data_IF_628819150346
#
_entry.id   IF_628819150346
#
_cell.length_a   1.000
_cell.length_b   1.000
_cell.length_c   1.000
_cell.angle_alpha   90.00
_cell.angle_beta   90.00
_cell.angle_gamma   90.00
#
_symmetry.space_group_name_H-M   'P 1'
#
loop_
_entity.id
_entity.type
_entity.pdbx_description
1 polymer ?
#
# COMPACT_ATOMS: atom_id res chain seq x y z
N UNK A 1 -21.80 13.09 -3.39
CA UNK A 1 -20.94 11.93 -2.98
C UNK A 1 -21.58 10.36 -3.72
N UNK A 2 -21.28 9.52 -2.98
CA UNK A 2 -21.69 8.13 -3.90
C UNK A 2 -22.31 7.21 -3.12
N UNK A 3 -23.40 6.80 -3.32
CA UNK A 3 -24.15 6.41 -2.02
C UNK A 3 -23.60 5.12 -1.32
N UNK A 4 -24.04 4.99 0.14
CA UNK A 4 -23.54 4.47 0.91
C UNK A 4 -23.18 2.39 0.55
N UNK A 5 -22.38 2.15 0.80
CA UNK A 5 -22.50 0.61 0.19
C UNK A 5 -23.35 0.18 0.90
N UNK A 6 -24.11 -1.06 0.82
CA UNK A 6 -24.84 -1.79 1.63
C UNK A 6 -25.19 -3.27 1.13
N UNK A 7 -24.26 -3.38 -0.20
CA UNK A 7 -24.26 -5.00 -0.59
C UNK A 7 -23.73 -4.91 -2.30
N UNK A 8 -23.21 -6.02 -3.08
CA UNK A 8 -22.37 -5.95 -3.99
C UNK A 8 -23.37 -5.33 -5.09
N UNK A 9 -23.07 -4.48 -5.91
CA UNK A 9 -23.82 -4.06 -7.25
C UNK A 9 -23.23 -4.22 -8.02
N UNK A 10 -22.39 -5.05 -8.55
CA UNK A 10 -22.13 -5.46 -9.88
C UNK A 10 -23.09 -6.84 -10.31
N UNK A 11 -22.65 -7.86 -11.69
CA UNK A 11 -23.01 -9.19 -11.84
C UNK A 11 -22.30 -9.60 -12.95
N UNK A 12 -20.99 -8.90 -13.23
CA UNK A 12 -20.59 -9.12 -14.55
C UNK A 12 -18.97 -8.44 -14.24
N UNK A 13 -17.75 -9.06 -14.33
CA UNK A 13 -16.09 -8.43 -14.15
C UNK A 13 -15.71 -8.63 -12.85
N UNK A 14 -15.23 -7.71 -12.16
CA UNK A 14 -14.03 -7.62 -10.91
C UNK A 14 -15.59 -6.11 -10.09
N UNK A 15 -15.89 -6.88 -8.92
CA UNK A 15 -15.91 -6.04 -8.17
C UNK A 15 -15.26 -5.57 -7.28
N UNK A 16 -14.68 -4.43 -6.78
CA UNK A 16 -13.56 -3.94 -5.59
C UNK A 16 -14.43 -3.41 -4.53
N UNK A 17 -14.41 -3.94 -3.14
CA UNK A 17 -14.45 -3.51 -2.00
C UNK A 17 -13.38 -2.58 -1.39
N UNK A 18 -13.15 -1.68 -1.14
CA UNK A 18 -11.96 -0.86 -0.66
C UNK A 18 -12.17 0.68 -0.60
N UNK A 19 -11.30 1.19 0.62
CA UNK A 19 -10.44 2.44 1.16
C UNK A 19 -9.54 2.99 0.66
N UNK A 20 -9.27 3.99 0.81
CA UNK A 20 -8.10 4.90 0.59
C UNK A 20 -7.00 4.55 1.58
N UNK A 21 -6.60 3.37 1.62
CA UNK A 21 -5.43 3.32 2.65
C UNK A 21 -4.61 2.37 1.82
N UNK A 22 -3.18 2.56 2.24
CA UNK A 22 -2.02 1.65 1.62
C UNK A 22 -2.28 0.08 1.12
N UNK A 23 -3.15 -0.08 1.60
CA UNK A 23 -3.40 -1.68 1.85
C UNK A 23 -4.87 -1.80 0.34
N UNK A 24 -5.25 -1.16 0.42
CA UNK A 24 -6.76 -0.59 -0.78
C UNK A 24 -6.11 -0.91 -2.24
N UNK A 25 -4.87 0.46 -2.07
CA UNK A 25 -4.02 0.91 -3.70
C UNK A 25 -3.52 -0.10 -3.92
N UNK A 26 -3.22 -1.87 -3.67
CA UNK A 26 -2.87 -2.46 -4.20
C UNK A 26 -3.89 -3.16 -5.21
N UNK A 27 -4.79 -3.55 -4.84
CA UNK A 27 -5.79 -3.88 -5.46
C UNK A 27 -6.45 -2.94 -6.98
N UNK A 28 -6.38 -1.62 -6.58
CA UNK A 28 -7.00 -0.61 -7.36
C UNK A 28 -5.60 -0.39 -8.70
N UNK A 29 -4.50 -0.52 -8.15
CA UNK A 29 -3.35 -0.45 -8.91
C UNK A 29 -3.10 -1.49 -9.96
N UNK A 30 -3.54 -2.39 -9.79
CA UNK A 30 -3.61 -3.72 -10.56
C UNK A 30 -4.34 -3.10 -11.44
N UNK A 31 -5.98 -3.68 -10.57
CA UNK A 31 -7.35 -3.47 -11.53
C UNK A 31 -7.05 -2.19 -12.83
N UNK A 32 -6.32 -1.65 -12.58
CA UNK A 32 -5.66 -0.26 -13.74
C UNK A 32 -4.80 -0.69 -14.64
N UNK A 33 -4.02 -1.32 -14.06
CA UNK A 33 -2.86 -2.02 -14.66
C UNK A 33 -3.82 -3.18 -15.91
N UNK A 34 -4.33 -3.96 -15.19
CA UNK A 34 -5.07 -5.33 -16.44
C UNK A 34 -6.14 -4.58 -17.10
N UNK A 35 -6.39 -3.57 -17.06
CA UNK A 35 -7.62 -2.39 -17.65
C UNK A 35 -6.60 -1.89 -18.65
N UNK A 36 -5.91 -1.33 -18.68
CA UNK A 36 -4.94 -0.90 -19.27
C UNK A 36 -4.39 -1.95 -20.70
N UNK A 37 -4.14 -3.38 -20.01
CA UNK A 37 -3.23 -4.10 -20.73
C UNK A 37 -4.09 -4.96 -21.36
N UNK A 38 -5.11 -5.33 -20.82
CA UNK A 38 -6.33 -6.43 -21.58
C UNK A 38 -7.93 -6.15 -21.12
N UNK A 39 -8.10 -4.94 -21.04
CA UNK A 39 -9.36 -4.56 -20.94
C UNK A 39 -10.34 -4.62 -20.17
N UNK A 40 -9.66 -5.65 -18.97
CA UNK A 40 -10.03 -6.04 -17.72
C UNK A 40 -11.16 -5.20 -17.29
N UNK A 41 -12.99 -5.36 -17.42
CA UNK A 41 -13.65 -4.18 -16.20
C UNK A 41 -13.95 -4.36 -15.05
N UNK A 42 -14.08 -3.48 -14.66
CA UNK A 42 -14.28 -3.64 -12.91
C UNK A 42 -15.29 -2.66 -12.48
N UNK A 43 -15.28 -2.43 -11.55
CA UNK A 43 -16.31 -1.66 -10.51
C UNK A 43 -15.93 -1.71 -9.16
N UNK A 44 -15.73 -0.45 -8.21
CA UNK A 44 -15.27 -0.46 -7.32
C UNK A 44 -16.34 0.43 -6.45
N UNK A 45 -16.69 -0.27 -4.85
CA UNK A 45 -16.93 0.80 -3.93
C UNK A 45 -16.42 1.45 -2.99
N UNK A 46 -16.67 2.30 -2.48
CA UNK A 46 -16.26 3.05 -1.61
C UNK A 46 -16.45 2.52 0.38
N UNK A 47 -15.96 1.65 0.81
CA UNK A 47 -16.21 1.03 2.46
C UNK A 47 -15.69 1.55 3.45
N UNK A 48 -16.40 3.17 3.61
CA UNK A 48 -15.88 3.77 4.39
C UNK A 48 -15.84 3.26 5.79
N UNK A 49 -14.59 2.68 6.04
CA UNK A 49 -13.99 1.96 7.41
C UNK A 49 -13.92 2.76 8.59
N UNK A 50 -14.30 4.66 8.91
CA UNK A 50 -14.76 4.94 9.43
C UNK A 50 -15.81 4.55 10.28
N UNK A 51 -16.74 4.50 8.98
CA UNK A 51 -18.53 3.70 9.45
C UNK A 51 -18.47 2.74 10.13
N UNK A 52 -17.40 1.52 9.94
CA UNK A 52 -17.44 0.24 10.25
C UNK A 52 -18.44 -0.87 8.98
N UNK A 53 -18.39 0.00 7.51
CA UNK A 53 -19.21 -0.59 6.43
C UNK A 53 -18.65 -1.81 6.63
N UNK A 54 -17.26 -2.31 6.54
CA UNK A 54 -16.66 -3.82 6.51
C UNK A 54 -17.15 -4.84 7.58
N UNK A 55 -17.72 -4.26 8.89
CA UNK A 55 -18.12 -5.01 9.61
C UNK A 55 -19.48 -5.91 9.52
N UNK A 56 -20.23 -5.08 8.50
CA UNK A 56 -21.63 -5.03 8.21
C UNK A 56 -21.64 -6.87 7.85
N UNK A 57 -23.00 -7.56 8.26
CA UNK A 57 -23.32 -9.00 7.50
C UNK A 57 -23.02 -8.93 5.92
N UNK A 58 -23.43 -8.29 5.36
CA UNK A 58 -22.92 -8.69 3.51
C UNK A 58 -21.55 -8.20 3.24
N UNK A 59 -20.99 -7.52 3.61
CA UNK A 59 -19.18 -7.46 3.87
C UNK A 59 -18.55 -8.63 4.13
N UNK A 60 -19.05 -9.11 5.52
CA UNK A 60 -18.36 -9.82 6.25
C UNK A 60 -18.70 -11.45 5.77
N UNK A 61 -19.99 -11.50 5.24
CA UNK A 61 -20.19 -12.48 4.12
C UNK A 61 -19.29 -12.75 2.81
N UNK A 62 -18.30 -11.58 2.29
CA UNK A 62 -17.65 -11.72 1.23
C UNK A 62 -16.45 -12.15 2.11
N UNK A 63 -15.80 -11.04 2.81
CA UNK A 63 -14.56 -11.21 3.94
C UNK A 63 -14.91 -11.79 5.39
N UNK A 64 -14.85 -12.54 5.78
CA UNK A 64 -14.99 -13.06 7.11
C UNK A 64 -14.06 -11.94 8.32
N UNK A 65 -12.99 -11.93 7.93
CA UNK A 65 -11.90 -10.93 8.52
C UNK A 65 -12.77 -9.73 8.39
N UNK A 66 -13.60 -9.10 7.87
CA UNK A 66 -13.84 -7.62 7.78
C UNK A 66 -13.09 -6.46 8.17
N UNK A 67 -12.09 -6.77 7.02
CA UNK A 67 -11.61 -5.70 6.64
C UNK A 67 -11.27 -5.53 4.84
N UNK A 68 -10.86 -4.26 4.34
CA UNK A 68 -10.31 -4.17 3.25
C UNK A 68 -9.01 -4.08 2.91
N UNK A 69 -8.45 -4.30 1.53
CA UNK A 69 -9.52 -4.53 0.28
C UNK A 69 -10.38 -6.24 0.61
N UNK A 70 -11.21 -6.31 -0.29
CA UNK A 70 -11.56 -7.63 -0.98
C UNK A 70 -12.07 -7.19 -2.68
N UNK A 71 -11.94 -8.77 -3.45
CA UNK A 71 -12.80 -8.37 -4.28
C UNK A 71 -13.99 -9.40 -4.70
N UNK A 72 -15.26 -9.21 -5.46
CA UNK A 72 -15.92 -10.73 -6.17
C UNK A 72 -15.83 -10.49 -7.16
N UNK A 73 -15.15 -11.50 -7.99
CA UNK A 73 -14.98 -12.15 -9.70
C UNK A 73 -16.87 -12.26 -10.01
N UNK A 74 -17.32 -11.73 -10.49
CA UNK A 74 -18.36 -12.23 -10.72
C UNK A 74 -18.70 -12.70 -11.93
N UNK A 75 -17.01 -12.67 -13.25
CA UNK A 75 -17.40 -13.66 -14.32
C UNK A 75 -16.70 -14.96 -13.72
N UNK A 76 -16.22 -15.34 -12.01
CA UNK A 76 -16.02 -16.83 -11.85
C UNK A 76 -17.08 -17.15 -10.79
N UNK A 77 -18.11 -17.43 -11.18
CA UNK A 77 -18.79 -17.92 -10.18
C UNK A 77 -19.27 -17.04 -8.61
N UNK A 78 -19.07 -15.62 -8.45
CA UNK A 78 -18.85 -15.05 -7.58
C UNK A 78 -17.44 -15.01 -6.49
N UNK A 79 -16.57 -15.78 -6.99
CA UNK A 79 -15.81 -15.61 -5.97
C UNK A 79 -15.21 -14.32 -5.26
N UNK A 80 -15.48 -15.17 -4.15
CA UNK A 80 -14.65 -13.82 -3.36
C UNK A 80 -13.35 -13.87 -2.86
N UNK A 81 -11.86 -12.70 -3.07
CA UNK A 81 -10.91 -12.87 -2.82
C UNK A 81 -10.99 -11.64 -1.48
N UNK A 82 -10.45 -12.05 -0.60
CA UNK A 82 -9.42 -11.41 0.71
C UNK A 82 -8.00 -11.20 0.79
N UNK A 83 -7.54 -10.54 1.33
CA UNK A 83 -6.13 -9.94 1.76
C UNK A 83 -5.63 -9.54 0.38
N UNK A 84 -5.03 -8.36 0.40
CA UNK A 84 -4.42 -7.83 -0.42
C UNK A 84 -3.60 -8.60 -1.52
N UNK A 85 -2.39 -9.29 -0.89
CA UNK A 85 -1.63 -9.79 -1.68
C UNK A 85 -2.36 -11.09 -2.49
N UNK A 86 -3.14 -12.21 -1.95
CA UNK A 86 -4.18 -12.84 -2.45
C UNK A 86 -5.05 -12.09 -3.52
N UNK A 87 -5.31 -11.24 -3.19
CA UNK A 87 -5.74 -10.46 -4.67
C UNK A 87 -5.21 -10.03 -5.91
N UNK A 88 -3.90 -9.78 -5.50
CA UNK A 88 -2.74 -9.28 -6.72
C UNK A 88 -2.58 -11.04 -7.35
N UNK A 89 -1.92 -11.88 -6.31
CA UNK A 89 -1.74 -13.30 -6.85
C UNK A 89 -3.00 -13.69 -7.85
N UNK A 90 -4.15 -13.98 -7.02
CA UNK A 90 -5.63 -14.29 -8.15
C UNK A 90 -5.97 -13.31 -9.70
N UNK A 91 -5.57 -12.27 -9.26
CA UNK A 91 -5.90 -11.20 -10.84
C UNK A 91 -5.09 -11.40 -11.30
N UNK A 92 -3.67 -11.51 -10.80
CA UNK A 92 -2.63 -12.02 -12.28
C UNK A 92 -2.55 -13.58 -12.86
N UNK A 93 -2.98 -14.46 -11.84
CA UNK A 93 -3.13 -15.95 -12.10
C UNK A 93 -4.15 -15.70 -13.61
N UNK A 94 -5.17 -15.28 -13.66
CA UNK A 94 -6.33 -15.28 -14.32
C UNK A 94 -6.10 -13.98 -15.65
N UNK A 95 -6.17 -13.20 -15.42
CA UNK A 95 -6.09 -11.50 -16.06
C UNK A 95 -5.10 -11.43 -16.24
N UNK A 96 -3.36 -11.81 -15.65
CA UNK A 96 -2.43 -11.72 -16.34
C UNK A 96 -1.67 -12.50 -17.67
N UNK A 97 -2.86 -12.58 -18.56
CA UNK A 97 -1.84 -14.08 -19.34
C UNK A 97 -0.46 -13.54 -20.37
N UNK A 98 -0.31 -12.45 -19.92
CA UNK A 98 1.23 -11.93 -20.72
C UNK A 98 2.33 -12.18 -19.80
N UNK A 99 2.07 -12.24 -18.61
CA UNK A 99 2.88 -11.86 -17.55
C UNK A 99 3.16 -10.82 -17.42
N UNK A 100 2.63 -9.49 -17.90
CA UNK A 100 3.09 -8.13 -17.97
C UNK A 100 3.50 -7.74 -16.43
N UNK A 101 2.83 -8.04 -15.27
CA UNK A 101 3.03 -7.78 -14.08
C UNK A 101 3.13 -9.00 -12.66
N UNK A 102 3.28 -9.97 -13.60
CA UNK A 102 3.66 -11.34 -12.80
C UNK A 102 4.62 -11.51 -13.49
N UNK A 103 5.83 -13.04 -12.26
CA UNK A 103 6.57 -13.74 -13.29
C UNK A 103 5.34 -15.20 -13.88
N UNK A 104 6.29 -15.61 -15.16
CA UNK A 104 5.61 -17.08 -15.21
C UNK A 104 5.98 -18.06 -14.11
N UNK A 105 5.11 -19.01 -13.64
CA UNK A 105 5.37 -20.07 -12.50
C UNK A 105 6.64 -21.10 -12.65
N UNK A 106 6.99 -21.21 -14.07
CA UNK A 106 8.35 -22.05 -13.92
C UNK A 106 9.63 -20.87 -14.12
N UNK A 107 9.27 -19.98 -13.71
CA UNK A 107 10.28 -18.93 -13.77
C UNK A 107 10.84 -18.90 -12.52
N UNK A 108 12.18 -18.61 -12.02
CA UNK A 108 12.79 -18.30 -10.45
C UNK A 108 12.51 -16.99 -10.22
N UNK A 109 12.40 -16.38 -11.09
CA UNK A 109 11.47 -14.52 -10.68
C UNK A 109 10.03 -14.82 -9.80
N UNK A 110 9.09 -15.59 -10.18
CA UNK A 110 8.20 -16.35 -9.47
C UNK A 110 8.14 -16.32 -8.14
N UNK A 111 9.15 -17.07 -7.92
CA UNK A 111 9.56 -17.59 -6.63
C UNK A 111 10.23 -16.48 -5.47
N UNK A 112 10.88 -15.26 -6.29
CA UNK A 112 11.73 -14.38 -5.43
C UNK A 112 10.57 -13.17 -5.29
N UNK A 113 9.72 -12.84 -6.13
CA UNK A 113 8.19 -11.99 -6.20
C UNK A 113 7.65 -12.62 -4.78
N UNK A 114 7.08 -13.63 -4.99
CA UNK A 114 6.47 -14.57 -3.67
C UNK A 114 7.13 -14.13 -2.27
N UNK A 115 8.43 -14.36 -2.13
CA UNK A 115 9.51 -13.34 -0.81
C UNK A 115 9.16 -12.20 -0.19
N UNK A 116 9.36 -11.45 -1.62
CA UNK A 116 8.76 -10.02 -1.30
C UNK A 116 8.01 -9.66 -1.24
N UNK A 117 6.47 -10.30 -1.68
CA UNK A 117 5.14 -10.13 -1.05
C UNK A 117 4.92 -10.87 0.17
N UNK A 118 5.70 -11.64 0.60
CA UNK A 118 5.52 -12.37 1.95
C UNK A 118 6.35 -11.04 3.10
N UNK A 119 7.59 -10.79 2.72
CA UNK A 119 8.48 -9.82 3.32
C UNK A 119 7.35 -8.51 3.55
N UNK A 120 6.72 -7.85 2.63
CA UNK A 120 5.83 -6.80 2.34
C UNK A 120 4.70 -6.93 3.37
N UNK A 121 4.01 -8.69 3.66
CA UNK A 121 2.85 -8.82 3.91
C UNK A 121 3.35 -9.06 6.11
N UNK A 122 4.13 -9.33 5.66
CA UNK A 122 5.15 -10.16 7.48
C UNK A 122 5.50 -8.83 7.64
N UNK A 123 6.34 -7.81 7.28
CA UNK A 123 7.34 -6.94 7.74
C UNK A 123 6.61 -5.46 7.47
N UNK A 124 7.08 -5.14 6.15
CA UNK A 124 6.35 -3.55 5.92
C UNK A 124 5.03 -3.14 6.46
N UNK A 125 4.08 -3.97 5.85
CA UNK A 125 2.71 -3.71 6.00
C UNK A 125 2.66 -3.47 7.77
N UNK A 126 2.47 -4.69 8.11
CA UNK A 126 2.12 -4.74 9.60
C UNK A 126 3.10 -3.69 10.46
N UNK A 127 4.09 -3.60 10.32
CA UNK A 127 5.64 -2.72 11.43
C UNK A 127 4.95 -0.95 11.07
N UNK A 128 4.72 -0.81 9.61
CA UNK A 128 4.49 0.93 9.68
C UNK A 128 2.99 0.84 9.87
N UNK A 129 2.29 0.36 9.59
CA UNK A 129 0.71 0.20 10.44
C UNK A 129 0.65 0.50 11.96
N UNK A 130 1.80 -0.19 12.87
CA UNK A 130 1.80 -0.08 14.05
C UNK A 130 2.64 1.39 14.28
N UNK A 131 3.44 1.89 13.34
CA UNK A 131 4.23 2.65 13.84
C UNK A 131 3.18 4.07 13.19
N UNK A 132 2.37 4.24 12.26
CA UNK A 132 1.00 4.85 11.95
C UNK A 132 0.06 5.09 13.31
N UNK A 133 0.21 3.93 13.76
CA UNK A 133 -1.31 4.21 15.02
C UNK A 133 -0.21 4.75 15.90
N UNK A 134 0.89 4.44 17.04
CA UNK A 134 1.46 5.13 17.71
C UNK A 134 2.20 6.88 17.02
N UNK A 135 1.79 6.79 16.25
CA UNK A 135 2.50 8.50 15.48
C UNK A 135 1.36 9.28 15.64
N UNK A 136 0.31 8.70 15.02
CA UNK A 136 -0.93 9.53 14.71
C UNK A 136 -1.94 9.58 15.27
N UNK A 137 -2.21 8.40 16.05
CA UNK A 137 -3.74 7.52 15.94
C UNK A 137 -4.31 7.33 17.84
N UNK A 138 -3.13 6.98 18.21
CA UNK A 138 -2.62 6.93 19.77
C UNK A 138 -3.59 8.03 20.29
N UNK A 139 -4.43 8.13 21.64
CA UNK A 139 -4.78 8.84 22.60
C UNK A 139 -3.58 9.50 22.92
N UNK A 140 -2.73 8.19 23.68
CA UNK A 140 -1.90 9.08 24.33
C UNK A 140 -0.31 8.71 23.69
N UNK A 141 0.51 9.74 23.85
CA UNK A 141 2.15 9.83 23.31
C UNK A 141 2.87 8.89 24.23
N UNK A 142 3.34 7.54 23.43
CA UNK A 142 3.41 6.77 24.28
C UNK A 142 5.27 6.13 23.94
N UNK A 143 6.33 6.86 24.11
CA UNK A 143 7.43 6.69 23.61
C UNK A 143 7.86 5.57 23.24
N UNK A 144 8.04 4.38 24.03
CA UNK A 144 8.58 3.49 23.71
C UNK A 144 7.91 2.38 22.41
N UNK A 145 6.67 2.11 22.54
CA UNK A 145 6.12 1.63 20.99
C UNK A 145 6.24 2.57 19.93
N UNK A 146 5.73 4.11 19.96
CA UNK A 146 6.49 4.71 19.21
C UNK A 146 7.76 4.74 18.58
N UNK A 147 9.04 4.52 19.65
CA UNK A 147 10.45 4.13 18.76
C UNK A 147 10.22 3.00 18.47
N UNK A 148 10.21 1.43 19.05
CA UNK A 148 10.18 0.41 18.21
C UNK A 148 9.38 0.20 16.88
N UNK A 149 8.51 0.99 16.60
CA UNK A 149 8.04 0.62 15.35
C UNK A 149 7.87 1.35 14.26
N UNK A 150 8.32 2.97 15.05
CA UNK A 150 9.11 3.99 13.38
C UNK A 150 10.36 2.99 13.28
N UNK A 151 11.63 2.83 14.08
CA UNK A 151 12.90 2.12 14.11
C UNK A 151 12.76 0.84 13.21
N UNK A 152 11.71 0.08 13.82
CA UNK A 152 11.53 -1.33 12.66
C UNK A 152 10.95 -0.81 11.18
N UNK A 153 10.29 0.02 11.53
CA UNK A 153 9.79 0.56 9.51
C UNK A 153 11.25 1.50 9.18
N UNK A 154 11.65 2.13 9.77
CA UNK A 154 13.37 2.41 9.21
C UNK A 154 13.92 1.30 8.91
N UNK A 155 14.43 0.17 9.09
CA UNK A 155 15.22 -0.63 9.32
C UNK A 155 14.33 -1.49 7.97
N UNK A 156 13.25 -1.34 7.66
CA UNK A 156 12.48 -1.98 6.57
C UNK A 156 12.70 -1.23 5.29
N UNK A 157 13.00 0.02 5.68
CA UNK A 157 13.03 1.15 5.08
C UNK A 157 14.80 1.11 3.68
N UNK A 158 15.41 0.82 4.95
CA UNK A 158 16.62 0.60 4.73
C UNK A 158 17.28 -0.54 4.17
N UNK A 159 16.56 -1.90 4.52
CA UNK A 159 16.75 -3.25 3.21
C UNK A 159 16.13 -3.05 2.23
N UNK A 160 14.98 -2.64 1.53
CA UNK A 160 14.09 -2.42 0.49
C UNK A 160 15.75 -1.31 -0.40
N UNK A 161 16.09 0.02 0.65
CA UNK A 161 16.76 1.02 -0.28
C UNK A 161 17.81 0.40 -0.60
N UNK A 162 18.47 -0.39 0.45
CA UNK A 162 20.04 -1.08 -0.02
C UNK A 162 19.64 -2.16 -1.20
N UNK A 163 18.51 -2.72 -1.24
CA UNK A 163 18.23 -4.07 -2.51
C UNK A 163 18.11 -3.11 -3.99
N UNK A 164 17.60 -1.68 -3.62
CA UNK A 164 17.48 -0.77 -4.57
C UNK A 164 18.22 -0.37 -4.85
N UNK A 165 19.25 -0.35 -5.02
CA UNK A 165 20.85 0.93 -4.89
C UNK A 165 20.87 0.48 -6.61
N UNK A 166 20.92 -0.82 -6.92
CA UNK A 166 21.42 -1.34 -8.24
C UNK A 166 20.47 -1.39 -9.47
N UNK A 167 19.28 -1.18 -8.42
CA UNK A 167 17.67 -1.70 -9.48
C UNK A 167 16.79 -0.74 -9.42
N UNK A 168 16.04 -0.98 -10.84
CA UNK A 168 14.89 0.00 -11.17
C UNK A 168 13.54 -0.78 -10.17
N UNK A 169 13.73 -1.93 -10.21
CA UNK A 169 12.47 -2.67 -9.15
C UNK A 169 12.49 -3.77 -8.45
N UNK A 170 12.02 -4.57 -7.77
CA UNK A 170 12.75 -5.38 -6.64
C UNK A 170 12.82 -6.42 -6.83
N UNK A 171 12.28 -7.20 -7.86
CA UNK A 171 12.79 -8.62 -9.08
C UNK A 171 12.54 -8.43 -10.08
N UNK A 172 13.16 -9.80 -11.05
CA UNK A 172 13.12 -9.52 -12.25
C UNK A 172 14.81 -9.33 -12.85
N UNK A 173 15.11 -9.49 -14.54
CA UNK A 173 16.15 -9.44 -14.84
C UNK A 173 16.97 -8.69 -14.87
N UNK A 174 18.17 -8.38 -14.72
CA UNK A 174 19.27 -6.75 -15.43
C UNK A 174 19.02 -6.16 -13.69
N UNK A 175 18.16 -4.83 -13.92
CA UNK A 175 17.80 -3.76 -12.93
C UNK A 175 16.67 -4.09 -12.59
N UNK A 176 15.53 -5.07 -12.93
CA UNK A 176 14.45 -5.61 -12.41
C UNK A 176 13.67 -5.42 -13.53
N UNK A 177 11.72 -5.90 -13.38
CA UNK A 177 10.99 -5.85 -14.11
C UNK A 177 10.15 -5.63 -12.60
N UNK A 178 8.77 -4.68 -13.54
CA UNK A 178 8.01 -3.96 -11.94
C UNK A 178 6.99 -5.65 -12.28
N UNK A 179 6.15 -5.27 -10.89
CA UNK A 179 5.38 -7.18 -11.21
C UNK A 179 4.66 -6.11 -9.66
N UNK A 180 3.88 -7.45 -9.57
CA UNK A 180 3.28 -7.39 -8.12
C UNK A 180 4.21 -7.32 -6.95
N UNK A 181 5.31 -7.82 -7.05
CA UNK A 181 6.04 -7.45 -5.92
C UNK A 181 6.13 -5.67 -5.45
N UNK A 182 6.37 -5.05 -6.44
CA UNK A 182 6.39 -3.95 -6.37
C UNK A 182 4.83 -2.76 -5.80
N UNK A 183 4.06 -3.30 -6.57
CA UNK A 183 2.90 -2.89 -6.64
C UNK A 183 2.10 -3.39 -4.78
N UNK A 184 2.60 -4.36 -4.44
CA UNK A 184 2.40 -4.95 -2.87
C UNK A 184 2.90 -3.87 -1.64
N UNK A 185 3.81 -3.19 -2.26
CA UNK A 185 4.65 -2.22 -1.32
C UNK A 185 3.95 -0.35 -1.79
N UNK A 186 3.54 -0.02 -3.13
CA UNK A 186 3.57 1.72 -3.72
C UNK A 186 2.88 2.13 -2.61
N UNK A 187 1.96 1.37 -1.87
CA UNK A 187 0.54 2.11 -1.03
C UNK A 187 1.19 2.28 0.30
N UNK A 188 2.47 1.75 1.06
CA UNK A 188 2.80 1.38 2.16
C UNK A 188 4.17 2.38 1.90
N UNK A 189 5.00 2.76 0.86
CA UNK A 189 5.81 3.41 0.82
C UNK A 189 5.32 4.76 0.46
N UNK A 190 4.60 4.97 0.05
CA UNK A 190 3.82 6.67 -0.44
C UNK A 190 3.46 7.41 1.01
N UNK A 191 2.71 6.51 1.97
CA UNK A 191 2.65 6.85 2.65
C UNK A 191 3.45 7.10 4.50
N UNK A 192 4.69 6.91 3.92
CA UNK A 192 5.77 6.88 4.68
C UNK A 192 5.52 8.40 5.85
N UNK A 193 5.07 9.25 5.24
CA UNK A 193 4.76 10.31 6.72
C UNK A 193 3.75 10.02 7.49
N UNK A 194 3.36 8.83 7.63
CA UNK A 194 2.38 8.61 8.39
C UNK A 194 3.29 7.80 9.39
N UNK A 195 3.97 7.55 9.32
CA UNK A 195 5.05 6.88 10.00
C UNK A 195 5.87 8.04 10.73
N UNK A 196 5.93 9.01 10.30
CA UNK A 196 6.79 10.07 10.27
C UNK A 196 8.14 9.50 9.94
N UNK A 197 8.31 8.77 9.14
CA UNK A 197 9.86 8.23 8.29
C UNK A 197 10.13 9.41 7.15
N UNK A 198 11.05 10.18 6.77
CA UNK A 198 11.39 11.23 5.75
C UNK A 198 12.03 9.96 4.77
N UNK A 199 10.83 10.20 3.47
CA UNK A 199 11.51 9.40 2.49
C UNK A 199 12.91 9.75 1.75
N UNK A 200 13.41 10.94 2.14
CA UNK A 200 14.88 11.44 1.42
C UNK A 200 15.86 11.12 2.32
N UNK A 201 15.98 10.05 3.38
CA UNK A 201 16.79 9.25 3.82
C UNK A 201 16.86 8.00 3.14
N UNK A 202 16.07 8.00 2.06
CA UNK A 202 16.17 6.26 1.54
C UNK A 202 15.99 6.57 -0.43
N UNK A 203 17.17 7.31 -0.73
CA UNK A 203 16.89 8.06 -1.92
C UNK A 203 16.38 6.67 -3.46
N UNK A 204 17.26 5.40 -2.42
CA UNK A 204 16.82 5.11 -3.86
C UNK A 204 15.63 3.59 -3.82
N UNK A 205 14.72 3.87 -2.50
CA UNK A 205 13.09 3.97 -2.38
C UNK A 205 12.43 5.12 -3.14
N UNK A 206 13.09 6.14 -2.86
CA UNK A 206 12.46 7.69 -3.84
C UNK A 206 12.63 7.06 -4.83
N UNK A 207 13.68 6.99 -5.48
CA UNK A 207 14.01 7.04 -7.11
C UNK A 207 12.65 6.07 -7.50
N UNK A 208 12.58 4.86 -6.58
CA UNK A 208 11.85 3.74 -7.53
C UNK A 208 9.95 3.72 -7.03
N UNK A 209 10.27 4.86 -5.86
CA UNK A 209 8.55 5.15 -5.98
C UNK A 209 8.12 5.79 -6.87
N UNK A 210 9.15 7.13 -7.19
CA UNK A 210 8.99 7.92 -8.57
C UNK A 210 9.00 7.31 -9.66
N UNK A 211 9.64 6.07 -10.45
CA UNK A 211 9.25 5.46 -11.06
C UNK A 211 8.33 4.52 -11.24
N UNK A 212 7.61 4.06 -10.09
CA UNK A 212 6.35 3.43 -10.14
C UNK A 212 5.41 4.26 -10.27
N UNK A 213 5.51 5.72 -10.16
CA UNK A 213 4.15 6.99 -10.05
C UNK A 213 4.06 7.60 -11.58
N UNK A 214 5.64 7.16 -12.70
CA UNK A 214 5.81 7.72 -14.02
C UNK A 214 4.42 6.47 -14.75
N UNK A 215 3.88 5.16 -13.58
CA UNK A 215 3.17 4.41 -14.69
C UNK A 215 1.10 4.93 -14.44
N UNK A 216 0.56 5.51 -15.64
CA UNK A 216 -0.37 6.07 -15.57
C UNK A 216 -1.63 4.98 -14.90
N UNK A 217 -1.21 4.16 -14.81
CA UNK A 217 -2.33 3.16 -13.88
C UNK A 217 -1.98 2.89 -12.58
N UNK A 218 -0.90 3.31 -11.81
CA UNK A 218 -0.82 3.47 -10.32
C UNK A 218 -1.02 5.32 -10.38
N UNK A 219 -1.06 5.66 -11.01
CA UNK A 219 -1.88 7.48 -10.68
C UNK A 219 -3.25 6.96 -10.66
N UNK A 220 -3.64 6.68 -11.75
CA UNK A 220 -5.05 6.36 -11.80
C UNK A 220 -5.40 5.01 -10.12
N UNK A 221 -4.62 4.34 -9.76
CA UNK A 221 -5.29 3.54 -8.69
C UNK A 221 -5.02 3.84 -7.37
N UNK A 222 -4.23 4.79 -7.55
CA UNK A 222 -3.70 5.65 -5.83
C UNK A 222 -5.14 6.73 -5.80
N UNK A 223 -5.53 7.12 -6.28
CA UNK A 223 -6.70 8.01 -6.17
C UNK A 223 -8.48 6.94 -5.95
N UNK A 224 -8.17 5.63 -6.40
CA UNK A 224 -9.45 5.00 -5.55
C UNK A 224 -9.77 4.29 -4.76
N UNK A 225 -10.62 4.85 -3.78
CA UNK A 225 -11.85 5.04 -3.95
C UNK A 225 -11.82 7.00 -4.57
N UNK A 226 -10.94 7.36 -3.29
CA UNK A 226 -10.83 8.65 -3.38
C UNK A 226 -9.11 9.18 -3.11
N UNK A 227 -8.17 10.14 -3.61
CA UNK A 227 -7.41 10.53 -3.33
C UNK A 227 -6.98 10.61 -1.74
N UNK A 228 -5.68 10.22 -1.39
CA UNK A 228 -5.15 9.92 -0.12
C UNK A 228 -4.39 11.57 0.16
N UNK A 229 -4.77 12.63 1.13
CA UNK A 229 -3.87 13.78 1.54
C UNK A 229 -2.72 13.07 2.12
N UNK A 230 -2.04 12.06 2.66
CA UNK A 230 -1.02 11.19 3.49
C UNK A 230 0.07 11.06 2.47
N UNK A 231 -0.09 10.90 1.16
CA UNK A 231 1.04 10.70 0.33
C UNK A 231 2.27 11.84 0.34
N UNK A 232 3.64 10.86 0.37
CA UNK A 232 4.84 11.46 0.07
C UNK A 232 4.14 12.94 -1.00
N UNK A 233 4.05 12.59 -1.99
CA UNK A 233 3.22 13.97 -3.13
C UNK A 233 2.29 14.91 -2.15
N UNK A 234 1.32 14.33 -1.80
CA UNK A 234 0.19 15.17 -1.96
C UNK A 234 0.55 15.84 -0.35
N UNK A 235 1.67 15.28 0.65
CA UNK A 235 1.98 15.74 1.40
C UNK A 235 2.24 16.94 1.21
N UNK A 236 3.74 17.02 0.69
CA UNK A 236 4.40 17.86 -0.27
C UNK A 236 3.53 18.95 -0.71
N UNK A 237 3.06 18.92 -1.46
CA UNK A 237 1.94 19.76 -2.59
C UNK A 237 0.89 20.64 -1.34
N UNK A 238 0.82 19.70 -0.28
CA UNK A 238 -0.02 20.76 0.34
C UNK A 238 0.67 21.31 1.56
N UNK A 239 1.68 21.62 2.08
CA UNK A 239 3.19 21.73 2.32
C UNK A 239 3.15 23.13 1.37
N UNK A 240 3.65 22.95 0.27
CA UNK A 240 4.00 24.16 -0.99
C UNK A 240 3.18 24.73 -0.53
N UNK A 241 1.84 24.54 -0.87
CA UNK A 241 0.53 25.24 -0.48
C UNK A 241 0.17 26.33 0.04
N UNK A 242 1.04 25.93 1.86
CA UNK A 242 0.92 26.62 2.78
C UNK A 242 -0.32 26.41 3.57
N UNK A 243 -0.97 24.96 3.53
CA UNK A 243 -2.24 24.79 4.00
C UNK A 243 -2.12 24.88 5.78
N UNK A 244 -2.94 26.04 6.22
CA UNK A 244 -3.04 26.55 7.54
C UNK A 244 -2.72 25.43 8.60
N UNK A 245 -1.75 25.49 9.85
CA UNK A 245 -1.32 24.94 10.61
C UNK A 245 -1.20 23.35 10.24
N UNK A 246 -0.70 22.83 8.91
CA UNK A 246 -0.33 21.71 8.29
C UNK A 246 1.80 21.49 8.73
N UNK A 247 1.82 22.65 8.83
CA UNK A 247 3.56 22.56 8.62
C UNK A 247 3.58 22.68 10.38
N UNK A 248 3.15 23.12 11.75
CA UNK A 248 2.99 22.74 12.62
C UNK A 248 3.04 21.61 13.25
N UNK A 249 1.53 20.91 12.60
CA UNK A 249 1.56 19.84 12.77
C UNK A 249 2.32 18.53 12.53
N UNK A 250 3.11 18.63 11.05
CA UNK A 250 4.31 17.73 11.22
C UNK A 250 5.42 18.09 11.31
N UNK A 251 5.78 19.10 11.93
CA UNK A 251 7.04 19.16 12.85
C UNK A 251 6.65 18.88 14.58
N UNK A 252 5.70 19.16 14.32
CA UNK A 252 5.26 17.98 16.08
C UNK A 252 5.36 16.81 16.12
N UNK A 253 4.91 16.26 14.91
CA UNK A 253 4.92 14.51 14.91
C UNK A 253 6.45 14.39 14.56
N UNK A 254 7.22 14.99 14.22
CA UNK A 254 9.15 14.64 13.88
C UNK A 254 9.44 15.25 15.46
N UNK A 255 9.09 16.05 16.13
CA UNK A 255 9.42 15.95 17.50
C UNK A 255 9.45 14.96 18.25
N UNK A 256 8.19 14.69 17.83
CA UNK A 256 7.35 13.58 18.71
C UNK A 256 8.51 11.89 18.91
N UNK A 257 8.74 11.79 17.42
CA UNK A 257 9.21 10.78 16.99
C UNK A 257 11.03 10.62 17.18
N UNK A 258 11.27 12.29 17.55
CA UNK A 258 12.99 12.36 17.73
C UNK A 258 12.99 12.24 19.36
N UNK A 259 12.56 12.78 20.11
CA UNK A 259 12.14 12.46 20.92
C UNK A 259 11.80 11.22 22.00
N UNK A 260 11.27 9.93 21.32
CA UNK A 260 11.19 9.06 21.69
C UNK A 260 11.99 7.99 21.06
N UNK A 261 12.58 8.68 20.14
CA UNK A 261 14.19 7.85 19.70
C UNK A 261 15.34 7.99 20.49
N UNK A 262 15.53 9.76 21.15
CA UNK A 262 16.54 9.97 22.33
C UNK A 262 16.15 9.46 23.61
N UNK A 263 14.87 8.75 23.91
CA UNK A 263 14.45 8.21 24.83
C UNK A 263 15.14 6.75 25.51
N UNK A 264 15.26 5.83 24.36
CA UNK A 264 16.06 5.02 24.45
C UNK A 264 17.16 4.85 23.74
N UNK A 265 17.92 5.71 23.30
CA UNK A 265 19.00 5.79 22.73
C UNK A 265 19.18 5.19 21.39
N UNK A 266 18.34 5.52 20.63
CA UNK A 266 18.56 4.29 19.21
C UNK A 266 18.86 4.85 18.40
N UNK A 267 19.73 4.63 17.09
CA UNK A 267 20.24 4.76 16.46
C UNK A 267 19.72 4.04 14.91
N UNK A 268 19.41 4.65 13.68
CA UNK A 268 18.61 3.66 12.67
C UNK A 268 20.23 3.02 12.02
N UNK A 269 19.96 1.50 12.41
CA UNK A 269 21.03 1.20 11.13
C UNK A 269 20.10 0.14 10.21
N UNK A 270 21.11 -0.47 8.67
CA UNK A 270 20.65 -0.97 8.35
C UNK A 270 21.68 -2.46 7.72
N UNK A 271 21.28 -3.66 7.95
CA UNK A 271 21.80 -4.59 7.17
C UNK A 271 22.27 -4.26 6.06
#
# INVERSE_FOLDING_TARGET
MAARPTGLIAKKGIELLTFSTPNGYKASILLEELKEAYGLPYVYQNINIMQNIQKEPWFTAVNPNGRIPAIVDHDNEGLAVFEGNAILSYLTRKYDTEHKFSFAPNDNDYTRAEAWVGWQHGGLGPMQGQANHFVRFAKERIPYPTQRYVGETERLFGVLDTHLTDRDFVVGPKRGRYSIADISMIGWVQSAPMAGIDIHQFPAVKAWLDRCYERPAVQRGVQIPEDSGFSVQNLAKRLQKGEEGLREKEDEVKKQVEEAKQAYGYKYSSP
#
